data_IF_735918409913
#
_entry.id   IF_735918409913
#
_cell.length_a   1.000
_cell.length_b   1.000
_cell.length_c   1.000
_cell.angle_alpha   90.00
_cell.angle_beta   90.00
_cell.angle_gamma   90.00
#
_symmetry.space_group_name_H-M   'P 1'
#
loop_
_entity.id
_entity.type
_entity.pdbx_description
1 polymer ?
#
# COMPACT_ATOMS: atom_id res chain seq x y z
N UNK A 1 8.39 -5.47 -40.51
CA UNK A 1 7.83 -4.57 -38.99
C UNK A 1 6.99 -4.16 -38.82
N UNK A 2 6.15 -4.68 -37.78
CA UNK A 2 4.93 -4.18 -37.48
C UNK A 2 5.49 -3.42 -36.16
N UNK A 3 5.62 -2.10 -36.66
CA UNK A 3 5.16 -1.07 -35.37
C UNK A 3 4.51 -0.98 -34.62
N UNK A 4 4.18 -2.25 -33.47
CA UNK A 4 2.60 -2.12 -32.66
C UNK A 4 2.60 -0.64 -32.27
N UNK A 5 1.32 0.09 -32.63
CA UNK A 5 1.03 1.74 -32.19
C UNK A 5 1.02 1.57 -30.54
N UNK A 6 2.00 2.42 -30.20
CA UNK A 6 2.45 2.91 -28.48
C UNK A 6 0.58 2.38 -28.16
N UNK A 7 0.63 1.10 -27.46
CA UNK A 7 -0.70 1.05 -26.63
C UNK A 7 -0.66 2.01 -25.33
N UNK A 8 -1.61 3.17 -25.22
CA UNK A 8 -1.39 4.14 -24.33
C UNK A 8 -2.25 3.01 -23.17
N UNK A 9 -0.79 3.86 -22.34
CA UNK A 9 -0.96 3.21 -20.78
C UNK A 9 -1.86 3.88 -19.93
N UNK A 10 -2.81 3.33 -19.62
CA UNK A 10 -4.04 3.36 -18.45
C UNK A 10 -3.55 4.22 -17.08
N UNK A 11 -4.33 5.34 -16.65
CA UNK A 11 -3.57 6.11 -15.65
C UNK A 11 -4.43 5.20 -14.67
N UNK A 12 -3.20 4.84 -13.44
CA UNK A 12 -3.79 3.85 -12.33
C UNK A 12 -3.73 4.40 -11.55
N UNK A 13 -4.42 4.97 -10.28
CA UNK A 13 -4.46 4.88 -9.03
C UNK A 13 -4.05 3.77 -8.20
N UNK A 14 -2.95 3.70 -7.17
CA UNK A 14 -2.62 2.59 -6.91
C UNK A 14 -2.49 2.81 -5.18
N UNK A 15 -3.55 2.23 -4.45
CA UNK A 15 -3.83 2.27 -3.03
C UNK A 15 -3.28 1.21 -2.29
N UNK A 16 -2.53 1.74 -1.34
CA UNK A 16 -1.88 0.56 -0.32
C UNK A 16 -1.62 1.55 1.62
N UNK A 17 -1.93 0.69 2.36
CA UNK A 17 -1.54 1.02 3.59
C UNK A 17 -0.05 1.39 4.08
N UNK A 18 0.53 1.26 3.21
CA UNK A 18 2.39 1.74 3.76
C UNK A 18 3.16 1.57 2.58
N UNK A 19 4.21 2.54 2.70
CA UNK A 19 5.00 2.81 1.50
C UNK A 19 6.61 2.24 2.35
N UNK A 20 7.52 1.56 1.81
CA UNK A 20 9.31 1.39 2.47
C UNK A 20 9.50 2.11 1.12
N UNK A 21 9.46 3.13 1.17
CA UNK A 21 10.85 4.20 0.70
C UNK A 21 12.04 4.44 0.86
N UNK A 22 12.39 4.58 2.37
CA UNK A 22 13.55 4.54 2.54
C UNK A 22 13.51 4.45 4.32
N UNK A 23 14.81 3.89 4.71
CA UNK A 23 14.67 3.54 6.46
C UNK A 23 14.51 4.84 6.89
N UNK A 24 14.22 6.02 7.17
CA UNK A 24 13.95 6.80 7.82
C UNK A 24 12.78 7.68 7.44
N UNK A 25 12.33 7.22 6.70
CA UNK A 25 10.86 7.31 6.45
C UNK A 25 9.75 5.91 6.99
N UNK A 26 9.22 6.09 8.18
CA UNK A 26 8.77 4.49 8.82
C UNK A 26 7.51 4.51 8.13
N UNK A 27 7.11 5.12 7.39
CA UNK A 27 5.73 4.64 7.08
C UNK A 27 5.20 3.38 6.61
N UNK A 28 5.84 2.25 6.92
CA UNK A 28 5.83 0.92 6.66
C UNK A 28 6.21 0.17 7.46
N UNK A 29 6.14 -1.19 7.51
CA UNK A 29 6.20 -2.18 8.73
C UNK A 29 6.84 -3.55 8.03
N UNK A 30 6.51 -4.20 6.86
CA UNK A 30 7.27 -4.98 6.37
C UNK A 30 7.30 -5.05 4.87
N UNK A 31 7.17 -6.13 4.57
CA UNK A 31 7.41 -6.51 2.91
C UNK A 31 6.33 -5.90 2.02
N UNK A 32 4.74 -6.41 2.58
CA UNK A 32 3.71 -5.33 1.89
C UNK A 32 4.33 -4.02 1.60
N UNK A 33 4.41 -3.10 2.44
CA UNK A 33 5.57 -2.20 2.42
C UNK A 33 6.55 -1.74 1.29
N UNK A 34 7.40 -2.58 1.72
CA UNK A 34 8.69 -2.81 0.83
C UNK A 34 8.45 -2.68 -0.69
N UNK A 35 7.54 -3.97 -1.03
CA UNK A 35 7.25 -3.85 -2.50
C UNK A 35 6.30 -2.73 -3.17
N UNK A 36 4.91 -1.83 -1.96
CA UNK A 36 5.17 -1.09 -2.45
C UNK A 36 5.67 0.16 -2.71
N UNK A 37 6.43 0.55 -2.15
CA UNK A 37 7.85 1.02 -2.11
C UNK A 37 8.68 1.19 -3.25
N UNK A 38 9.34 0.29 -3.36
CA UNK A 38 9.87 -0.33 -4.70
C UNK A 38 9.08 0.04 -6.21
N UNK A 39 7.26 -0.69 -5.90
CA UNK A 39 7.15 -0.90 -7.13
C UNK A 39 6.88 0.94 -7.69
N UNK A 40 6.56 2.00 -6.49
CA UNK A 40 6.63 3.23 -6.81
C UNK A 40 7.78 4.19 -7.57
N UNK A 41 9.03 3.49 -6.83
CA UNK A 41 10.46 3.80 -7.33
C UNK A 41 10.32 3.63 -8.54
N UNK A 42 10.35 2.09 -9.30
CA UNK A 42 10.25 1.46 -10.46
C UNK A 42 8.94 2.27 -11.25
N UNK A 43 8.02 2.71 -11.25
CA UNK A 43 6.54 3.86 -11.33
C UNK A 43 7.66 5.15 -11.61
N UNK A 44 8.45 6.05 -11.36
CA UNK A 44 9.22 7.04 -11.49
C UNK A 44 10.06 6.89 -12.19
N UNK A 45 11.00 5.69 -12.20
CA UNK A 45 12.13 5.96 -13.09
C UNK A 45 11.43 5.36 -14.64
N UNK A 46 10.80 4.44 -14.65
CA UNK A 46 9.97 4.06 -15.80
C UNK A 46 8.30 5.16 -16.45
N UNK A 47 8.22 5.87 -15.39
CA UNK A 47 8.18 7.52 -16.14
C UNK A 47 6.41 6.89 -16.35
N UNK A 48 5.97 5.55 -15.41
CA UNK A 48 4.50 5.44 -15.51
C UNK A 48 3.84 5.98 -14.97
N UNK A 49 1.78 6.24 -15.69
CA UNK A 49 1.39 7.07 -14.67
C UNK A 49 -0.11 6.33 -14.23
N UNK A 50 0.90 6.21 -13.27
CA UNK A 50 0.55 5.64 -11.89
C UNK A 50 0.83 6.56 -10.72
N UNK A 51 -0.56 6.69 -10.14
CA UNK A 51 -0.40 7.45 -9.09
C UNK A 51 -1.04 6.83 -7.87
N UNK A 52 0.42 6.86 -6.88
CA UNK A 52 0.29 5.87 -5.62
C UNK A 52 -0.66 6.76 -4.77
N UNK A 53 -1.31 6.34 -3.79
CA UNK A 53 -2.28 6.73 -2.56
C UNK A 53 -2.13 6.27 -1.11
N UNK A 54 -1.42 6.85 -0.33
CA UNK A 54 -1.21 5.99 1.34
C UNK A 54 -1.70 6.79 2.01
N UNK A 55 -1.22 6.52 3.38
CA UNK A 55 -1.42 7.23 4.90
C UNK A 55 -0.20 7.41 5.43
N UNK A 56 0.25 8.82 6.08
CA UNK A 56 1.01 9.65 6.36
C UNK A 56 0.70 8.90 7.95
N UNK A 57 1.59 8.03 8.23
CA UNK A 57 1.64 7.62 9.91
C UNK A 57 2.22 8.50 10.53
N UNK A 58 1.53 9.16 11.68
CA UNK A 58 2.61 10.15 12.60
C UNK A 58 3.85 9.17 13.66
N UNK A 59 3.52 8.41 13.63
CA UNK A 59 4.65 7.45 14.41
C UNK A 59 5.14 6.53 13.91
N UNK A 60 4.57 6.37 12.48
CA UNK A 60 5.21 5.01 11.90
C UNK A 60 4.76 3.91 12.28
N UNK A 61 5.74 3.11 12.26
CA UNK A 61 5.89 1.64 13.28
C UNK A 61 6.49 1.59 14.22
N UNK A 62 7.19 0.61 14.30
CA UNK A 62 8.04 0.30 15.73
C UNK A 62 9.56 0.58 15.02
N UNK A 63 10.11 1.50 16.15
CA UNK A 63 11.10 1.31 16.04
C UNK A 63 11.63 0.78 17.75
N UNK A 64 12.47 -0.75 17.07
CA UNK A 64 12.44 -1.76 18.17
C UNK A 64 14.15 -1.15 18.71
N UNK A 65 14.36 -0.96 20.10
CA UNK A 65 15.67 -0.38 20.94
C UNK A 65 16.18 -1.73 21.81
N UNK A 66 17.05 -1.78 22.13
CA UNK A 66 17.50 -2.96 22.85
C UNK A 66 17.94 -2.32 24.37
N UNK A 67 17.45 -2.54 25.32
CA UNK A 67 17.66 -1.78 26.78
C UNK A 67 19.09 -2.52 27.25
N UNK A 68 19.43 -2.01 28.72
CA UNK A 68 21.06 -2.17 29.38
C UNK A 68 20.66 -3.72 29.79
N UNK A 69 19.66 -4.27 29.65
CA UNK A 69 19.37 -5.61 30.22
C UNK A 69 19.26 -6.62 29.19
N UNK A 70 19.39 -6.18 27.59
CA UNK A 70 19.10 -7.10 26.45
C UNK A 70 17.61 -7.46 26.18
N UNK A 71 17.01 -6.65 26.73
CA UNK A 71 15.48 -6.72 26.15
C UNK A 71 15.02 -5.90 25.16
N UNK A 72 14.22 -6.14 24.05
CA UNK A 72 13.91 -5.21 23.21
C UNK A 72 13.07 -4.58 23.92
N UNK A 73 12.69 -2.98 23.33
CA UNK A 73 11.76 -1.89 24.00
C UNK A 73 11.38 -1.28 22.94
N UNK A 74 9.98 -0.94 22.22
CA UNK A 74 9.33 -0.39 21.54
C UNK A 74 9.18 1.15 21.41
N UNK A 75 9.86 1.87 20.59
CA UNK A 75 10.32 2.98 20.22
C UNK A 75 9.06 3.53 19.27
N UNK A 76 8.28 4.71 19.69
CA UNK A 76 7.98 5.14 18.66
C UNK A 76 7.73 6.63 18.12
N UNK A 77 8.73 7.30 17.04
CA UNK A 77 9.38 8.52 16.94
C UNK A 77 8.28 9.22 15.94
N UNK A 78 8.69 10.42 16.06
CA UNK A 78 7.57 11.12 15.06
C UNK A 78 7.80 10.99 13.34
N UNK A 79 7.12 10.76 12.87
CA UNK A 79 7.70 10.71 11.49
C UNK A 79 8.33 12.00 10.75
N UNK A 80 8.98 11.95 10.35
CA UNK A 80 9.73 13.49 9.90
C UNK A 80 8.97 14.10 8.53
N UNK A 81 8.73 14.88 7.98
CA UNK A 81 8.20 15.98 7.41
C UNK A 81 8.89 16.22 6.02
N UNK A 82 10.05 15.55 6.24
CA UNK A 82 10.99 16.41 5.44
C UNK A 82 10.69 15.89 3.67
N UNK A 83 10.60 16.40 2.89
CA UNK A 83 10.71 16.07 1.48
C UNK A 83 9.53 15.79 1.15
N UNK A 84 8.34 16.32 2.14
CA UNK A 84 6.72 16.54 1.81
C UNK A 84 6.48 17.73 1.61
N UNK A 85 5.53 17.79 0.28
CA UNK A 85 4.96 18.80 0.03
C UNK A 85 2.66 19.17 0.46
N UNK A 86 2.66 20.24 1.34
CA UNK A 86 1.23 20.14 1.75
C UNK A 86 0.64 20.84 0.80
N UNK A 87 -0.63 19.80 0.18
CA UNK A 87 -1.64 20.13 -0.95
C UNK A 87 -2.23 21.19 -0.75
N UNK A 88 -2.59 21.99 -1.24
CA UNK A 88 -3.89 22.99 -1.07
C UNK A 88 -5.29 22.43 -1.67
N UNK A 89 -5.75 21.64 -0.85
CA UNK A 89 -6.96 20.62 -1.27
C UNK A 89 -8.05 20.37 0.41
N UNK A 90 -9.30 20.22 -0.23
CA UNK A 90 -10.47 20.28 0.89
C UNK A 90 -10.72 18.81 0.26
N UNK A 91 -10.40 17.81 1.37
CA UNK A 91 -11.07 16.75 1.90
C UNK A 91 -11.59 16.39 3.09
N UNK A 92 -12.76 15.70 2.93
CA UNK A 92 -13.40 15.21 4.47
C UNK A 92 -13.79 13.52 4.51
N UNK A 93 -13.93 13.12 5.79
CA UNK A 93 -14.22 11.81 5.53
C UNK A 93 -15.40 11.89 6.93
N UNK A 94 -16.31 10.79 6.91
CA UNK A 94 -17.06 10.63 8.37
C UNK A 94 -16.63 10.02 8.87
N UNK A 95 -16.29 9.32 9.83
CA UNK A 95 -15.99 8.30 11.02
C UNK A 95 -16.44 8.37 12.47
N UNK A 96 -16.95 7.72 12.70
CA UNK A 96 -18.01 7.72 13.78
C UNK A 96 -19.16 9.26 14.39
N UNK A 97 -19.71 9.04 13.32
CA UNK A 97 -20.73 10.70 13.15
C UNK A 97 -19.82 11.70 13.06
N UNK A 98 -18.77 11.77 12.89
CA UNK A 98 -18.04 12.95 13.25
C UNK A 98 -17.48 13.05 11.53
N UNK A 99 -17.30 14.55 10.77
CA UNK A 99 -16.80 14.92 10.15
C UNK A 99 -15.39 15.23 10.33
N UNK A 100 -14.20 14.84 9.90
CA UNK A 100 -12.92 14.66 9.63
C UNK A 100 -12.26 15.28 8.84
N UNK A 101 -11.70 16.15 8.22
CA UNK A 101 -11.07 16.87 7.63
C UNK A 101 -9.69 16.34 7.71
N UNK A 102 -9.04 16.17 6.02
CA UNK A 102 -7.93 15.58 5.72
C UNK A 102 -7.09 16.92 5.28
N UNK A 103 -5.70 16.23 5.40
CA UNK A 103 -4.58 16.73 4.85
C UNK A 103 -3.78 15.93 3.49
N UNK A 104 -3.09 16.47 3.13
CA UNK A 104 -2.97 15.49 1.96
C UNK A 104 -1.45 15.76 1.52
N UNK A 105 -0.44 15.25 1.32
CA UNK A 105 1.08 15.56 1.16
C UNK A 105 0.99 14.80 -0.25
N UNK A 106 2.50 15.24 -0.87
CA UNK A 106 3.24 15.06 -2.24
C UNK A 106 4.47 14.43 -1.82
N UNK A 107 4.79 13.51 -1.87
CA UNK A 107 6.46 12.93 -1.78
C UNK A 107 6.93 13.68 -3.21
N UNK A 108 8.06 14.26 -2.19
CA UNK A 108 9.10 14.89 -2.92
C UNK A 108 10.33 14.04 -2.92
N UNK A 109 11.14 13.84 -2.14
CA UNK A 109 12.52 13.49 -1.94
C UNK A 109 12.55 11.67 -2.00
N UNK A 110 11.68 10.43 -2.16
CA UNK A 110 12.19 9.36 -2.34
C UNK A 110 11.88 8.94 -3.71
N UNK A 111 11.02 9.51 -4.25
CA UNK A 111 10.57 8.83 -5.93
C UNK A 111 10.39 9.95 -6.27
N UNK A 112 10.60 9.91 -8.00
CA UNK A 112 10.17 10.65 -8.54
C UNK A 112 8.47 10.35 -8.99
N UNK A 113 7.68 9.64 -8.90
CA UNK A 113 6.31 9.33 -9.05
C UNK A 113 5.38 9.87 -7.97
N UNK A 114 4.35 10.24 -8.88
CA UNK A 114 3.38 10.47 -8.05
C UNK A 114 2.75 9.96 -7.42
N UNK A 115 3.51 10.31 -5.79
CA UNK A 115 2.38 9.49 -4.49
C UNK A 115 2.33 10.65 -3.55
N UNK A 116 0.85 10.24 -2.95
CA UNK A 116 0.26 11.04 -2.39
C UNK A 116 -0.25 10.35 -0.71
N UNK A 117 -0.18 10.80 0.32
CA UNK A 117 0.05 10.51 1.37
C UNK A 117 -1.32 11.60 2.05
N UNK A 118 -2.45 10.77 3.06
CA UNK A 118 -3.25 11.05 3.62
C UNK A 118 -3.18 11.32 5.11
N UNK A 119 -3.68 12.35 5.94
CA UNK A 119 -3.85 12.53 7.57
C UNK A 119 -4.97 13.60 7.74
N UNK A 120 -5.61 12.61 9.04
CA UNK A 120 -6.58 14.04 9.74
C UNK A 120 -5.52 15.14 9.68
N UNK A 121 -6.68 16.61 9.64
CA UNK A 121 -6.40 18.02 9.85
C UNK A 121 -6.44 18.18 11.04
N UNK A 122 -6.87 17.27 12.07
CA UNK A 122 -7.15 18.35 13.51
C UNK A 122 -6.75 17.53 14.40
N UNK A 123 -6.06 17.53 15.55
CA UNK A 123 -5.16 16.72 16.54
C UNK A 123 -6.21 15.96 17.32
N UNK A 124 -7.33 16.00 17.69
CA UNK A 124 -8.04 15.12 18.31
C UNK A 124 -8.51 13.81 17.29
N UNK A 125 -8.13 14.26 16.05
CA UNK A 125 -8.65 12.91 15.06
C UNK A 125 -6.89 12.49 14.48
N UNK A 126 -6.36 12.91 15.07
CA UNK A 126 -4.64 12.26 14.74
C UNK A 126 -4.50 10.30 15.11
N UNK A 127 -5.29 10.24 16.29
CA UNK A 127 -5.62 8.76 16.87
C UNK A 127 -5.82 7.97 15.64
N UNK A 128 -6.12 7.89 14.30
CA UNK A 128 -6.96 7.39 13.21
C UNK A 128 -4.96 7.02 12.20
N UNK A 129 -4.69 7.78 12.30
CA UNK A 129 -3.15 7.71 11.69
C UNK A 129 -1.96 7.50 12.51
N UNK A 130 -2.11 7.39 13.87
CA UNK A 130 -0.92 7.64 14.78
C UNK A 130 -0.12 6.42 14.33
N UNK A 131 -0.25 5.09 14.47
CA UNK A 131 0.14 3.75 14.40
C UNK A 131 0.17 3.10 13.18
N UNK A 132 0.93 2.46 12.28
CA UNK A 132 0.58 1.53 11.66
C UNK A 132 0.83 0.76 11.79
N UNK A 133 -0.27 -0.22 11.72
CA UNK A 133 -1.03 -1.35 12.19
C UNK A 133 -1.13 -2.09 14.09
N UNK A 134 -1.72 -0.50 14.18
CA UNK A 134 -1.61 -0.06 15.97
C UNK A 134 -3.16 0.25 16.10
N UNK A 135 -3.57 -0.14 17.20
CA UNK A 135 -5.05 0.09 17.65
C UNK A 135 -5.87 -1.33 17.25
N UNK A 136 -7.09 -1.29 17.51
CA UNK A 136 -8.13 -2.00 17.48
C UNK A 136 -9.16 -2.40 16.11
N UNK A 137 -9.85 -2.80 16.20
CA UNK A 137 -10.92 -2.87 14.85
C UNK A 137 -11.31 -1.61 14.44
N UNK A 138 -11.94 -1.02 15.45
CA UNK A 138 -12.47 0.60 15.05
C UNK A 138 -11.06 1.49 14.43
N UNK A 139 -10.26 1.68 15.13
CA UNK A 139 -8.90 2.02 14.27
C UNK A 139 -7.92 1.58 13.22
N UNK A 140 -8.53 0.66 12.75
CA UNK A 140 -8.26 -0.53 11.42
C UNK A 140 -9.45 0.66 11.01
N UNK A 141 -11.06 0.37 10.89
CA UNK A 141 -12.01 0.30 10.24
C UNK A 141 -11.52 2.29 9.89
N UNK A 142 -11.54 3.03 10.73
CA UNK A 142 -11.13 4.46 10.67
C UNK A 142 -9.89 5.08 9.67
N UNK A 143 -8.84 4.08 9.60
CA UNK A 143 -7.96 4.12 9.17
C UNK A 143 -7.91 3.64 7.44
N UNK A 144 -9.18 2.55 7.12
CA UNK A 144 -9.28 2.35 5.62
C UNK A 144 -10.68 3.03 5.11
N UNK A 145 -11.00 4.09 5.98
CA UNK A 145 -11.79 5.10 5.16
C UNK A 145 -10.81 6.33 4.88
N UNK A 146 -10.03 6.61 5.98
CA UNK A 146 -9.16 7.71 5.32
C UNK A 146 -8.14 7.37 3.86
N UNK A 147 -8.01 6.05 3.78
CA UNK A 147 -7.38 5.66 2.39
C UNK A 147 -8.35 5.51 1.40
N UNK A 148 -9.09 4.71 1.69
CA UNK A 148 -10.28 4.48 0.73
C UNK A 148 -11.13 5.38 0.20
N UNK A 149 -11.66 6.50 1.34
CA UNK A 149 -12.56 7.44 0.43
C UNK A 149 -12.07 8.76 0.41
N UNK A 150 -10.85 9.03 1.37
CA UNK A 150 -9.91 9.95 1.73
C UNK A 150 -9.67 9.97 0.28
N UNK A 151 -8.81 8.88 0.14
CA UNK A 151 -8.40 8.85 -1.58
C UNK A 151 -9.05 8.47 -2.49
N UNK A 152 -9.91 8.50 -2.55
CA UNK A 152 -11.11 8.48 -4.05
C UNK A 152 -11.25 9.92 -3.74
N UNK A 153 -11.60 11.08 -2.91
CA UNK A 153 -11.85 12.59 -2.85
C UNK A 153 -10.72 12.94 -3.29
N UNK A 154 -9.76 12.88 -2.59
CA UNK A 154 -8.22 13.43 -2.99
C UNK A 154 -7.90 13.47 -4.95
N UNK A 155 -8.20 12.30 -5.07
CA UNK A 155 -8.07 12.18 -6.77
C UNK A 155 -9.64 13.17 -7.54
N UNK A 156 -10.42 13.48 -6.84
CA UNK A 156 -11.32 14.14 -7.16
C UNK A 156 -10.94 15.61 -7.15
N UNK A 157 -10.08 16.16 -5.83
CA UNK A 157 -9.58 17.58 -5.66
C UNK A 157 -7.97 17.93 -6.48
N UNK A 158 -7.93 16.73 -6.50
CA UNK A 158 -6.60 16.54 -8.01
C UNK A 158 -7.19 16.82 -8.97
N UNK A 159 -8.27 16.36 -9.38
CA UNK A 159 -8.92 16.77 -10.79
C UNK A 159 -8.05 15.33 -11.70
N UNK A 160 -7.60 14.66 -10.95
CA UNK A 160 -7.00 12.92 -11.28
C UNK A 160 -8.21 12.38 -11.79
N UNK A 161 -8.10 11.69 -12.86
CA UNK A 161 -9.40 10.87 -13.30
C UNK A 161 -8.52 9.58 -13.80
N UNK A 162 -8.54 8.32 -12.75
CA UNK A 162 -7.85 6.79 -13.06
C UNK A 162 -9.01 6.27 -14.42
N UNK A 163 -8.01 5.50 -14.98
CA UNK A 163 -8.88 4.52 -15.79
C UNK A 163 -8.82 3.30 -15.16
N UNK A 164 -7.96 2.72 -14.04
CA UNK A 164 -8.00 1.31 -13.14
C UNK A 164 -7.55 2.14 -11.66
N UNK A 165 -8.30 1.67 -10.57
CA UNK A 165 -7.52 1.59 -9.66
C UNK A 165 -7.58 0.33 -9.01
N UNK A 166 -6.03 0.34 -8.38
CA UNK A 166 -5.14 -0.92 -8.13
C UNK A 166 -5.54 -0.82 -6.27
N UNK A 167 -6.32 -1.84 -6.12
CA UNK A 167 -5.99 -2.58 -4.39
C UNK A 167 -5.07 -3.05 -4.04
N UNK A 168 -4.20 -2.94 -3.16
CA UNK A 168 -2.61 -3.73 -3.05
C UNK A 168 -3.21 -4.05 -1.34
N UNK A 169 -3.94 -5.49 -1.13
CA UNK A 169 -4.58 -6.06 -0.21
C UNK A 169 -5.82 -5.04 0.21
N UNK A 170 -6.52 -5.98 1.20
CA UNK A 170 -8.64 -5.51 1.19
C UNK A 170 -8.25 -4.11 1.89
N UNK A 171 -7.17 -3.53 2.24
CA UNK A 171 -7.36 -1.97 3.02
C UNK A 171 -7.86 -1.02 2.57
N UNK A 172 -7.60 -1.34 0.91
CA UNK A 172 -7.88 -0.25 -0.45
C UNK A 172 -9.72 -0.60 -0.64
N UNK A 173 -10.33 -1.28 -0.37
CA UNK A 173 -11.53 -1.64 -0.73
C UNK A 173 -12.43 -0.61 -0.26
N UNK A 174 -12.82 -0.11 0.94
CA UNK A 174 -13.43 1.65 0.72
C UNK A 174 -13.28 2.88 -0.27
N UNK A 175 -12.52 2.69 -0.78
CA UNK A 175 -12.51 3.10 -2.30
C UNK A 175 -13.34 2.78 -3.37
N UNK A 176 -13.29 1.48 -3.02
CA UNK A 176 -14.42 0.65 -4.14
C UNK A 176 -15.95 0.78 -4.16
N UNK A 177 -16.00 0.81 -2.17
CA UNK A 177 -17.32 1.12 -1.72
C UNK A 177 -17.51 2.64 -2.22
N UNK A 178 -16.85 3.60 -2.38
CA UNK A 178 -17.15 5.07 -1.99
C UNK A 178 -16.79 5.57 -3.93
N UNK A 179 -16.56 4.70 -4.50
CA UNK A 179 -16.78 4.63 -6.04
C UNK A 179 -17.95 4.41 -6.26
N UNK A 180 -18.75 3.07 -5.73
CA UNK A 180 -19.91 2.60 -5.87
C UNK A 180 -20.86 4.13 -5.88
N UNK A 181 -20.68 4.59 -4.22
CA UNK A 181 -21.50 5.26 -3.06
C UNK A 181 -21.50 6.67 -4.61
N UNK A 182 -20.67 6.80 -4.54
CA UNK A 182 -20.78 8.19 -6.44
C UNK A 182 -21.45 7.97 -7.42
N UNK A 183 -22.35 6.62 -7.59
CA UNK A 183 -22.40 6.13 -8.74
C UNK A 183 -21.81 6.26 -9.79
N UNK A 184 -20.05 6.46 -9.65
CA UNK A 184 -18.74 6.76 -10.86
C UNK A 184 -19.20 6.29 -11.94
N UNK A 185 -19.42 4.83 -12.68
CA UNK A 185 -19.57 4.46 -13.35
C UNK A 185 -20.63 4.27 -14.33
N UNK A 186 -22.21 4.88 -13.02
CA UNK A 186 -23.61 4.37 -13.69
C UNK A 186 -24.00 3.21 -13.21
N UNK A 187 -25.66 3.12 -13.63
CA UNK A 187 -26.49 1.60 -12.80
C UNK A 187 -27.41 2.16 -12.13
N UNK A 188 -28.06 1.26 -12.55
CA UNK A 188 -29.89 1.47 -11.45
C UNK A 188 -29.58 0.83 -10.35
N UNK A 189 -29.20 -0.67 -10.19
CA UNK A 189 -29.37 -1.77 -9.23
C UNK A 189 -27.79 -1.47 -8.56
N UNK A 190 -27.36 -2.31 -7.73
CA UNK A 190 -26.41 -2.53 -6.94
C UNK A 190 -25.70 -3.59 -8.00
N UNK A 191 -25.78 -4.57 -8.15
CA UNK A 191 -25.36 -5.38 -9.18
C UNK A 191 -24.67 -4.86 -10.46
N UNK A 192 -25.73 -3.85 -11.07
CA UNK A 192 -25.21 -3.32 -12.75
C UNK A 192 -24.16 -2.16 -11.94
N UNK A 193 -24.39 -1.76 -10.91
CA UNK A 193 -23.22 -0.72 -10.26
C UNK A 193 -21.69 -1.47 -10.32
N UNK A 194 -21.87 -2.52 -9.52
CA UNK A 194 -20.72 -3.28 -8.94
C UNK A 194 -20.03 -4.11 -10.91
N UNK A 195 -21.25 -4.57 -11.46
CA UNK A 195 -20.78 -4.94 -12.73
C UNK A 195 -19.47 -3.88 -13.45
N UNK A 196 -20.18 -2.47 -13.66
CA UNK A 196 -19.24 -1.88 -14.48
C UNK A 196 -18.34 -0.84 -13.50
N UNK A 197 -18.05 -0.94 -11.88
CA UNK A 197 -17.39 -0.83 -11.51
C UNK A 197 -16.01 -1.70 -11.69
N UNK A 198 -16.32 -2.91 -11.77
CA UNK A 198 -15.62 -4.21 -11.88
C UNK A 198 -14.26 -3.77 -13.07
N UNK A 199 -14.89 -3.07 -14.01
CA UNK A 199 -14.26 -3.02 -15.38
C UNK A 199 -12.79 -2.32 -14.92
N UNK A 200 -13.25 -1.18 -14.21
CA UNK A 200 -11.89 -0.49 -13.56
C UNK A 200 -11.29 -0.84 -12.30
N UNK A 201 -11.23 -1.91 -11.62
CA UNK A 201 -10.52 -2.27 -10.31
C UNK A 201 -10.10 -3.52 -10.54
N UNK A 202 -8.35 -3.70 -10.25
CA UNK A 202 -7.95 -4.60 -9.95
C UNK A 202 -7.00 -5.04 -8.76
N UNK A 203 -7.03 -5.82 -8.03
CA UNK A 203 -6.72 -6.27 -6.47
C UNK A 203 -5.53 -7.19 -6.57
N UNK A 204 -4.80 -7.16 -5.86
CA UNK A 204 -3.38 -7.72 -5.19
C UNK A 204 -3.86 -8.86 -4.06
N UNK A 205 -3.81 -9.69 -3.63
CA UNK A 205 -3.47 -10.68 -2.52
C UNK A 205 -2.41 -11.11 -2.30
N UNK A 206 -1.87 -11.13 -0.72
CA UNK A 206 -0.35 -11.04 -0.33
C UNK A 206 -0.83 -12.44 0.86
N UNK A 207 -2.06 -12.48 1.22
CA UNK A 207 -2.27 -13.38 2.75
C UNK A 207 -2.25 -14.81 2.09
N UNK A 208 -1.57 -16.03 2.32
CA UNK A 208 -1.78 -17.48 1.89
C UNK A 208 -2.73 -18.02 3.00
N UNK A 209 -3.15 -18.16 3.77
CA UNK A 209 -4.31 -18.44 5.00
C UNK A 209 -5.83 -17.95 4.76
N UNK A 210 -6.88 -18.43 4.90
CA UNK A 210 -7.98 -17.39 4.87
C UNK A 210 -8.21 -16.74 6.38
N UNK A 211 -7.64 -17.52 7.84
CA UNK A 211 -7.32 -16.54 9.08
C UNK A 211 -7.04 -15.72 9.06
N UNK A 212 -5.84 -15.14 8.12
CA UNK A 212 -5.39 -13.89 8.20
C UNK A 212 -6.13 -13.05 7.22
N UNK A 213 -7.11 -13.12 6.64
CA UNK A 213 -7.88 -12.12 6.18
C UNK A 213 -8.22 -11.37 7.16
N UNK A 214 -8.92 -10.04 6.55
CA UNK A 214 -9.28 -9.01 7.43
C UNK A 214 -11.39 -9.17 7.41
N UNK A 215 -11.79 -9.31 8.49
CA UNK A 215 -13.39 -9.25 8.41
C UNK A 215 -13.76 -8.21 9.34
N UNK A 216 -15.25 -7.54 8.79
CA UNK A 216 -15.44 -6.55 10.43
C UNK A 216 -17.25 -7.05 10.15
N UNK A 217 -17.40 -7.17 11.62
CA UNK A 217 -18.70 -7.44 11.87
C UNK A 217 -19.69 -5.69 11.09
N UNK A 218 -21.27 -6.33 10.91
CA UNK A 218 -21.59 -5.32 10.09
C UNK A 218 -22.36 -4.07 11.28
N UNK A 219 -22.55 -4.09 12.38
CA UNK A 219 -22.53 -3.29 13.44
C UNK A 219 -21.26 -2.56 13.87
N UNK A 220 -20.28 -2.82 13.40
CA UNK A 220 -19.30 -2.49 13.80
C UNK A 220 -19.13 -1.67 12.42
N UNK A 221 -19.01 -1.79 11.24
CA UNK A 221 -18.78 -0.91 10.18
C UNK A 221 -19.88 0.04 10.35
N UNK A 222 -21.48 -0.03 10.94
CA UNK A 222 -22.14 0.79 10.79
C UNK A 222 -21.96 2.04 12.08
N UNK A 223 -20.86 1.87 12.92
CA UNK A 223 -20.87 2.76 13.73
C UNK A 223 -20.05 3.41 13.48
N UNK A 224 -19.16 3.14 12.90
CA UNK A 224 -17.87 3.77 12.32
C UNK A 224 -18.07 4.43 11.02
N UNK A 225 -19.70 4.61 10.18
CA UNK A 225 -19.86 5.02 9.15
C UNK A 225 -18.79 4.32 7.75
N UNK A 226 -18.40 3.44 8.29
CA UNK A 226 -18.03 1.94 7.18
C UNK A 226 -18.82 1.72 6.22
N UNK A 227 -20.13 1.71 6.33
CA UNK A 227 -21.09 1.25 5.54
C UNK A 227 -21.38 2.44 4.63
N UNK A 228 -21.22 3.53 4.86
CA UNK A 228 -21.03 4.68 3.76
C UNK A 228 -22.47 4.64 2.77
N UNK A 229 -23.59 4.49 3.67
CA UNK A 229 -24.94 4.55 3.36
C UNK A 229 -25.55 3.15 2.48
N UNK A 230 -25.11 2.09 2.17
CA UNK A 230 -25.49 0.73 2.16
C UNK A 230 -25.82 0.19 3.42
N UNK A 231 -27.11 -0.86 2.87
CA UNK A 231 -27.53 -1.37 3.80
C UNK A 231 -26.63 -2.65 4.13
N UNK A 232 -27.32 -3.77 5.14
CA UNK A 232 -26.55 -4.92 5.67
C UNK A 232 -26.65 -5.60 4.58
N UNK A 233 -28.04 -5.73 3.91
CA UNK A 233 -27.71 -6.85 2.29
C UNK A 233 -27.39 -6.33 1.29
N UNK A 234 -26.79 -4.97 1.23
CA UNK A 234 -25.77 -4.79 0.08
C UNK A 234 -24.41 -5.05 0.77
N UNK A 235 -24.09 -4.70 1.80
CA UNK A 235 -23.23 -5.08 2.04
C UNK A 235 -22.60 -6.45 2.48
N UNK A 236 -23.73 -7.52 2.66
CA UNK A 236 -23.40 -8.88 2.66
C UNK A 236 -23.36 -9.40 1.22
N UNK A 237 -24.09 -8.55 0.09
CA UNK A 237 -23.89 -9.33 -1.27
C UNK A 237 -22.10 -8.66 -1.44
N UNK A 238 -21.70 -7.81 -0.82
CA UNK A 238 -20.53 -7.43 -1.20
C UNK A 238 -19.16 -7.89 -0.88
N UNK A 239 -19.34 -7.91 0.44
CA UNK A 239 -18.12 -8.59 1.36
C UNK A 239 -18.71 -9.68 1.93
N UNK A 240 -20.04 -10.26 2.15
CA UNK A 240 -20.54 -10.76 3.52
C UNK A 240 -20.79 -10.78 4.60
N UNK A 241 -21.50 -11.16 5.52
CA UNK A 241 -21.63 -10.94 7.16
C UNK A 241 -20.91 -12.06 7.99
N UNK A 242 -19.42 -11.59 8.74
CA UNK A 242 -18.84 -10.09 8.65
C UNK A 242 -18.40 -10.07 7.44
N UNK A 243 -18.24 -8.81 7.18
CA UNK A 243 -17.74 -8.23 5.99
C UNK A 243 -16.44 -8.79 5.84
N UNK A 244 -16.09 -9.28 4.74
CA UNK A 244 -14.62 -10.04 4.66
C UNK A 244 -14.29 -8.89 3.43
N UNK A 245 -13.36 -8.16 3.26
CA UNK A 245 -12.08 -6.84 2.88
C UNK A 245 -11.61 -8.09 1.84
N UNK A 246 -11.10 -9.22 2.03
CA UNK A 246 -10.60 -9.71 0.63
C UNK A 246 -11.91 -10.09 -0.33
N UNK A 247 -13.00 -10.74 0.39
CA UNK A 247 -14.19 -11.27 -0.69
C UNK A 247 -15.07 -10.13 -1.48
N UNK A 248 -15.30 -8.95 -0.79
CA UNK A 248 -15.20 -7.62 -1.45
C UNK A 248 -14.15 -6.92 -2.51
N UNK A 249 -13.16 -7.50 -1.87
CA UNK A 249 -11.27 -6.69 -3.06
C UNK A 249 -11.91 -7.53 -4.36
N UNK A 250 -12.08 -9.07 -4.04
CA UNK A 250 -12.37 -10.15 -5.18
C UNK A 250 -13.50 -9.52 -5.83
N UNK A 251 -14.55 -9.26 -5.09
CA UNK A 251 -15.95 -9.36 -6.05
C UNK A 251 -16.24 -7.67 -6.63
N UNK A 252 -14.99 -7.32 -6.03
CA UNK A 252 -14.74 -5.33 -6.84
C UNK A 252 -13.92 -5.01 -8.08
N UNK A 253 -13.61 -6.03 -8.33
CA UNK A 253 -12.81 -6.41 -9.37
C UNK A 253 -12.73 -6.86 -10.47
N UNK A 254 -12.54 -6.97 -11.57
CA UNK A 254 -12.30 -7.27 -13.16
C UNK A 254 -11.09 -8.73 -13.21
N UNK A 255 -10.03 -8.38 -11.86
CA UNK A 255 -8.93 -9.03 -12.28
C UNK A 255 -8.23 -9.08 -10.84
N UNK A 256 -7.72 -10.32 -10.53
CA UNK A 256 -7.07 -10.27 -9.19
C UNK A 256 -5.37 -10.64 -9.00
N UNK A 257 -4.67 -10.68 -8.65
CA UNK A 257 -3.08 -11.04 -8.31
C UNK A 257 -2.83 -11.59 -7.49
N UNK A 258 -2.43 -12.59 -7.25
CA UNK A 258 -1.16 -13.16 -6.43
C UNK A 258 -0.03 -12.60 -6.27
N UNK A 259 1.22 -12.95 -5.28
CA UNK A 259 2.35 -12.46 -5.44
C UNK A 259 3.74 -13.27 -5.76
N UNK A 260 3.08 -14.56 -6.33
CA UNK A 260 4.00 -15.23 -6.89
C UNK A 260 3.39 -17.07 -7.17
N UNK A 261 4.14 -17.62 -8.33
CA UNK A 261 3.49 -18.75 -9.11
C UNK A 261 2.96 -19.66 -8.18
N UNK A 262 3.45 -20.18 -6.85
CA UNK A 262 3.03 -21.04 -5.47
C UNK A 262 1.90 -20.33 -5.01
N UNK A 263 2.02 -19.18 -4.48
CA UNK A 263 1.09 -18.02 -3.70
C UNK A 263 -0.23 -18.27 -4.99
N UNK A 264 -0.19 -18.06 -6.12
CA UNK A 264 -1.60 -18.38 -6.88
C UNK A 264 -2.08 -19.39 -7.14
N UNK A 265 -1.57 -20.84 -6.77
CA UNK A 265 -2.41 -21.93 -6.52
C UNK A 265 -2.60 -21.35 -5.16
N UNK A 266 -2.46 -21.49 -4.08
CA UNK A 266 -3.12 -21.56 -3.04
C UNK A 266 -4.43 -20.47 -3.01
N UNK A 267 -4.05 -18.90 -3.53
CA UNK A 267 -5.03 -18.14 -3.27
C UNK A 267 -6.18 -18.67 -4.65
N UNK A 268 -6.43 -19.46 -5.39
CA UNK A 268 -7.30 -19.73 -5.99
C UNK A 268 -7.84 -20.92 -5.58
N UNK A 269 -7.17 -22.04 -4.69
CA UNK A 269 -7.58 -23.05 -4.02
C UNK A 269 -8.50 -21.98 -2.86
N UNK A 270 -7.82 -21.36 -2.10
CA UNK A 270 -8.64 -20.27 -1.09
C UNK A 270 -9.89 -20.28 -1.18
N UNK A 271 -9.74 -18.85 -2.30
CA UNK A 271 -11.07 -18.21 -2.93
C UNK A 271 -11.78 -19.12 -4.04
N UNK A 272 -11.81 -20.31 -4.08
CA UNK A 272 -12.41 -21.08 -5.14
C UNK A 272 -14.01 -20.96 -5.04
N UNK A 273 -14.58 -20.88 -3.55
CA UNK A 273 -16.16 -21.12 -3.29
C UNK A 273 -16.30 -19.69 -3.26
N UNK A 274 -15.84 -18.85 -3.78
CA UNK A 274 -16.32 -16.90 -3.40
C UNK A 274 -17.18 -17.05 -4.89
N UNK A 275 -18.42 -17.03 -5.08
CA UNK A 275 -19.12 -16.43 -5.70
C UNK A 275 -18.68 -15.04 -6.23
N UNK A 276 -18.98 -14.41 -7.83
CA UNK A 276 -18.45 -13.58 -8.07
C UNK A 276 -16.64 -13.06 -7.78
N UNK A 277 -16.08 -13.76 -7.37
CA UNK A 277 -14.71 -13.47 -7.44
C UNK A 277 -14.00 -13.09 -8.23
N UNK A 278 -12.89 -12.20 -8.62
CA UNK A 278 -12.59 -11.73 -9.59
C UNK A 278 -11.26 -13.14 -10.78
N UNK A 279 -10.84 -13.63 -11.36
CA UNK A 279 -9.88 -14.55 -11.83
C UNK A 279 -8.55 -13.83 -11.49
N UNK A 280 -7.65 -14.95 -10.41
CA UNK A 280 -6.74 -14.86 -10.14
C UNK A 280 -5.22 -15.58 -10.58
N UNK A 281 -4.89 -14.37 -10.73
CA UNK A 281 -3.37 -14.60 -12.03
C UNK A 281 -1.82 -14.50 -11.14
N UNK A 282 -0.94 -14.96 -11.57
CA UNK A 282 0.25 -14.75 -10.22
C UNK A 282 1.15 -14.37 -10.98
N UNK A 283 1.65 -12.79 -10.25
CA UNK A 283 2.37 -12.08 -10.84
C UNK A 283 3.56 -11.77 -9.32
N UNK A 284 4.89 -12.96 -10.04
CA UNK A 284 5.73 -12.49 -8.84
C UNK A 284 6.36 -11.16 -8.75
N UNK A 285 6.28 -11.11 -7.21
CA UNK A 285 6.71 -9.54 -6.41
C UNK A 285 8.75 -9.59 -7.53
N UNK A 286 8.83 -8.66 -7.41
CA UNK A 286 9.89 -8.01 -7.55
C UNK A 286 10.66 -6.97 -6.74
N UNK A 287 12.18 -6.72 -6.76
CA UNK A 287 12.20 -5.70 -6.20
C UNK A 287 12.88 -4.03 -6.96
N UNK A 288 13.35 -3.46 -6.64
CA UNK A 288 14.04 -2.28 -7.40
C UNK A 288 15.83 -2.20 -7.06
N UNK A 289 15.86 -2.69 -8.36
CA UNK A 289 17.00 -2.66 -8.10
C UNK A 289 18.57 -2.03 -7.77
N UNK A 290 17.86 -0.48 -7.92
CA UNK A 290 18.66 0.56 -7.94
C UNK A 290 18.89 0.36 -6.26
N UNK A 291 17.77 0.28 -5.74
CA UNK A 291 17.70 0.42 -4.42
C UNK A 291 18.66 -0.65 -3.15
N UNK A 292 18.36 -2.26 -3.88
CA UNK A 292 19.00 -2.94 -3.66
C UNK A 292 19.99 -3.74 -3.64
N UNK A 293 20.93 -3.59 -4.88
CA UNK A 293 21.93 -3.80 -5.36
C UNK A 293 23.15 -2.55 -5.37
N UNK A 294 24.25 -2.36 -4.24
CA UNK A 294 25.38 -1.84 -4.23
C UNK A 294 25.87 -1.56 -5.38
N UNK A 295 26.40 -0.27 -5.84
CA UNK A 295 27.14 0.02 -7.14
C UNK A 295 28.30 -0.74 -7.19
N UNK A 296 28.68 -1.13 -6.08
CA UNK A 296 30.13 -1.81 -6.22
C UNK A 296 29.73 -3.34 -6.71
N UNK A 297 28.75 -4.00 -6.71
CA UNK A 297 28.23 -4.94 -6.90
C UNK A 297 27.86 -5.01 -8.46
N UNK A 298 26.81 -4.12 -9.01
CA UNK A 298 26.88 -3.86 -10.12
C UNK A 298 28.21 -3.38 -11.32
N UNK A 299 28.85 -2.87 -10.51
CA UNK A 299 30.41 -2.34 -11.50
C UNK A 299 31.24 -3.57 -11.51
N UNK A 300 31.32 -4.35 -10.54
CA UNK A 300 31.65 -5.43 -10.57
C UNK A 300 31.49 -6.33 -11.93
N UNK A 301 29.96 -6.61 -12.06
CA UNK A 301 29.11 -7.17 -12.51
C UNK A 301 29.00 -6.60 -14.46
N UNK A 302 29.86 -5.33 -14.57
CA UNK A 302 29.00 -4.61 -15.71
C UNK A 302 29.61 -5.50 -17.33
N UNK A 303 29.07 -5.38 -18.27
CA UNK A 303 29.17 -6.36 -19.00
C UNK A 303 30.57 -5.31 -20.17
N UNK A 304 31.31 -6.48 -20.20
CA UNK A 304 32.87 -6.55 -20.91
C UNK A 304 34.21 -7.13 -20.21
N UNK A 305 33.80 -7.80 -18.87
CA UNK A 305 34.79 -8.51 -18.00
C UNK A 305 34.39 -10.13 -18.20
N UNK A 306 35.74 -10.36 -18.55
CA UNK A 306 35.56 -11.91 -18.23
C UNK A 306 35.03 -12.15 -17.06
N UNK A 307 34.94 -13.45 -16.74
CA UNK A 307 34.07 -14.09 -15.57
C UNK A 307 35.32 -14.16 -14.22
N UNK A 308 36.73 -13.97 -14.49
CA UNK A 308 37.85 -13.99 -13.37
C UNK A 308 37.74 -12.91 -13.25
N UNK A 309 38.11 -11.71 -13.74
CA UNK A 309 38.02 -10.21 -13.57
C UNK A 309 36.97 -10.19 -12.76
N UNK A 310 35.54 -10.37 -13.41
CA UNK A 310 34.33 -10.51 -12.32
C UNK A 310 34.41 -10.64 -11.28
N UNK A 311 35.05 -11.96 -10.85
CA UNK A 311 34.95 -12.50 -9.74
C UNK A 311 35.73 -12.04 -8.52
N UNK A 312 37.03 -11.66 -9.35
CA UNK A 312 37.66 -10.87 -8.41
C UNK A 312 37.25 -9.96 -7.47
N UNK A 313 36.73 -8.69 -8.70
CA UNK A 313 35.84 -7.42 -8.01
C UNK A 313 34.44 -7.75 -7.30
N UNK A 314 34.11 -8.80 -7.29
CA UNK A 314 32.88 -8.68 -6.29
C UNK A 314 33.28 -9.79 -5.16
N UNK A 315 34.53 -10.38 -5.18
CA UNK A 315 35.21 -10.94 -3.84
C UNK A 315 35.57 -9.97 -3.44
N UNK A 316 36.32 -8.21 -4.03
CA UNK A 316 36.64 -7.49 -3.27
C UNK A 316 35.56 -6.33 -3.09
N UNK A 317 34.59 -6.28 -3.27
CA UNK A 317 33.57 -5.63 -3.16
C UNK A 317 32.98 -6.41 -1.63
N UNK A 318 32.85 -7.74 -1.89
CA UNK A 318 32.35 -8.23 -0.77
C UNK A 318 33.20 -8.17 0.08
N UNK A 319 34.27 -7.84 0.18
CA UNK A 319 35.35 -8.09 1.67
C UNK A 319 34.99 -6.79 2.19
N UNK A 320 35.24 -5.65 1.50
CA UNK A 320 35.09 -4.19 1.36
C UNK A 320 33.24 -3.71 1.85
N UNK A 321 32.23 -4.66 1.83
CA UNK A 321 31.09 -4.40 2.47
C UNK A 321 31.39 -5.28 3.88
N UNK A 322 31.63 -6.25 3.84
CA UNK A 322 31.76 -6.67 5.08
C UNK A 322 32.39 -6.15 6.32
N UNK A 323 33.42 -5.46 5.86
CA UNK A 323 34.01 -4.86 6.76
C UNK A 323 33.24 -3.11 7.48
N UNK A 324 32.88 -2.77 6.40
CA UNK A 324 31.58 -1.72 6.92
C UNK A 324 30.69 -1.67 7.24
N UNK A 325 30.46 -3.16 7.43
CA UNK A 325 29.05 -3.79 8.18
C UNK A 325 29.66 -4.09 9.72
N UNK A 326 30.72 -4.59 10.06
CA UNK A 326 31.58 -4.56 11.24
C UNK A 326 31.79 -3.19 11.56
N UNK A 327 32.18 -2.46 11.25
CA UNK A 327 32.19 -0.74 11.32
C UNK A 327 30.82 -0.34 12.12
N UNK A 328 29.88 -0.75 11.45
CA UNK A 328 28.53 -0.32 11.61
C UNK A 328 28.39 -0.46 12.53
N UNK A 329 28.28 -2.10 13.03
CA UNK A 329 27.68 -3.24 14.16
C UNK A 329 28.80 -2.39 15.18
N UNK A 330 30.13 -1.89 14.79
CA UNK A 330 31.07 -1.76 16.46
C UNK A 330 30.10 -0.53 16.41
N UNK A 331 29.84 0.86 15.98
CA UNK A 331 29.78 2.08 16.06
C UNK A 331 28.74 2.03 16.79
N UNK A 332 27.36 0.87 16.16
CA UNK A 332 26.28 0.98 17.25
C UNK A 332 26.23 0.51 18.27
N UNK A 333 26.98 -0.76 18.44
CA UNK A 333 26.96 -1.27 19.87
C UNK A 333 28.04 -0.08 20.65
N UNK A 334 29.04 0.84 20.38
CA UNK A 334 28.99 1.54 21.81
C UNK A 334 28.81 2.73 21.36
N UNK A 335 27.25 3.02 20.85
CA UNK A 335 26.70 4.30 20.92
C UNK A 335 25.30 4.31 21.87
N UNK A 336 25.39 3.00 22.27
CA UNK A 336 24.07 2.40 22.91
C UNK A 336 24.68 2.42 24.53
N UNK A 337 26.46 2.27 24.94
CA UNK A 337 26.80 2.52 26.08
C UNK A 337 26.82 3.87 26.77
N UNK A 338 26.18 4.68 26.15
CA UNK A 338 26.83 6.24 26.79
C UNK A 338 25.30 6.80 26.52
#
# INVERSE_FOLDING_TARGET
>A
MFATAPIARPRVAYFCMEFGLDPSFTIYAGGLGILAGDHMKSVGDLHLPVTGIGLLWDEGYVEQRIDGAGHPTDHYAKTSRDGLELLNVEIEVTVRGKHVPCRAYRVRRYTSAELYLLEPARDDDRWITQRLYGGGEEDRLAQEIVLGVGGVRLLRALHIDPAVYHFNEGHAVFAGLELLRENRFGGGSLAERVQRLRQHVVFTTHTPVAAGNEVHGLDVMRRMDADLGFTDAELTQIGGAPFSMTVAGLRLARAANAVAQLHGETARAMWKGVSGAAPITAITNGVHVPTWQDARVRAALAPGKDEQHQAQELWAAHLAMKAELCQLVEARLVAEDE
#
